data_IF_803549912857
#
_entry.id   IF_803549912857
#
_cell.length_a   1.000
_cell.length_b   1.000
_cell.length_c   1.000
_cell.angle_alpha   90.00
_cell.angle_beta   90.00
_cell.angle_gamma   90.00
#
_symmetry.space_group_name_H-M   'P 1'
#
loop_
_entity.id
_entity.type
_entity.pdbx_description
1 polymer ?
#
# COMPACT_ATOMS: atom_id res chain seq x y z
N UNK A 1 -14.78 6.94 22.36
CA UNK A 1 -13.99 5.55 22.35
C UNK A 1 -14.17 5.20 20.91
N UNK A 2 -15.48 4.24 20.98
CA UNK A 2 -16.24 3.65 19.94
C UNK A 2 -15.84 4.22 18.66
N UNK A 3 -16.20 5.88 18.30
CA UNK A 3 -15.87 6.10 17.40
C UNK A 3 -14.72 6.06 17.04
N UNK A 4 -13.58 6.41 17.37
CA UNK A 4 -12.35 6.22 16.67
C UNK A 4 -11.58 5.20 16.75
N UNK A 5 -12.19 4.01 17.06
CA UNK A 5 -12.02 2.49 16.55
C UNK A 5 -12.68 2.39 15.27
N UNK A 6 -13.89 2.60 15.01
CA UNK A 6 -14.33 2.83 13.55
C UNK A 6 -13.94 3.30 12.42
N UNK A 7 -13.41 4.81 13.16
CA UNK A 7 -12.81 5.23 11.80
C UNK A 7 -10.81 4.75 11.86
N UNK A 8 -10.36 4.29 13.02
CA UNK A 8 -9.13 3.19 12.86
C UNK A 8 -10.12 2.15 11.94
N UNK A 9 -10.17 1.67 11.89
CA UNK A 9 -10.74 0.06 10.96
C UNK A 9 -10.84 0.77 10.19
N UNK A 10 -11.57 1.74 9.40
CA UNK A 10 -11.87 1.90 7.90
C UNK A 10 -10.72 2.71 7.45
N UNK A 11 -9.63 3.27 8.02
CA UNK A 11 -8.57 3.70 7.58
C UNK A 11 -7.36 2.28 7.45
N UNK A 12 -7.33 1.17 8.48
CA UNK A 12 -7.04 0.21 8.39
C UNK A 12 -7.20 -0.50 7.24
N UNK A 13 -8.27 -0.62 6.93
CA UNK A 13 -9.47 -1.69 5.60
C UNK A 13 -8.76 -0.65 4.60
N UNK A 14 -8.36 0.82 3.97
CA UNK A 14 -7.67 1.06 3.41
C UNK A 14 -6.48 1.17 2.97
N UNK A 15 -5.81 1.00 3.70
CA UNK A 15 -4.31 0.53 3.72
C UNK A 15 -4.47 -0.97 3.03
N UNK A 16 -5.31 -2.10 3.76
CA UNK A 16 -5.49 -3.14 3.60
C UNK A 16 -5.95 -3.29 1.96
N UNK A 17 -6.63 -2.61 1.80
CA UNK A 17 -7.09 -3.12 -0.04
C UNK A 17 -5.76 -2.31 -0.87
N UNK A 18 -5.18 -1.36 -0.61
CA UNK A 18 -4.04 -1.14 -1.22
C UNK A 18 -3.10 -2.21 -1.54
N UNK A 19 -2.28 -2.88 -0.20
CA UNK A 19 -1.48 -3.51 -0.42
C UNK A 19 -1.90 -5.05 -0.47
N UNK A 20 -2.99 -5.66 -0.56
CA UNK A 20 -3.76 -6.57 -1.03
C UNK A 20 -4.09 -6.43 -2.66
N UNK A 21 -3.92 -4.97 -3.24
CA UNK A 21 -4.27 -4.81 -4.98
C UNK A 21 -2.98 -5.21 -5.53
N UNK A 22 -1.44 -5.65 -5.01
CA UNK A 22 -0.66 -5.90 -5.87
C UNK A 22 -0.68 -7.81 -5.81
N UNK A 23 -1.48 -8.19 -5.16
CA UNK A 23 -1.52 -9.68 -5.42
C UNK A 23 -1.95 -10.66 -6.19
N UNK A 24 -2.60 -9.68 -7.40
CA UNK A 24 -3.31 -10.51 -8.07
C UNK A 24 -2.10 -10.31 -9.91
N UNK A 25 -1.39 -11.28 -9.47
CA UNK A 25 -0.32 -12.00 -10.56
C UNK A 25 -0.62 -11.53 -11.70
N UNK A 26 -1.93 -12.06 -12.26
CA UNK A 26 -2.84 -12.35 -13.67
C UNK A 26 -2.43 -10.72 -14.17
N UNK A 27 -2.69 -10.00 -13.44
CA UNK A 27 -2.81 -8.07 -13.98
C UNK A 27 -1.31 -7.94 -13.99
N UNK A 28 -0.46 -8.24 -13.75
CA UNK A 28 1.12 -7.90 -14.44
C UNK A 28 1.63 -9.45 -15.23
N UNK A 29 1.27 -9.57 -15.65
CA UNK A 29 1.67 -10.84 -16.93
C UNK A 29 1.70 -10.18 -17.84
N UNK A 30 0.33 -9.42 -18.70
CA UNK A 30 0.46 -8.58 -19.30
C UNK A 30 1.85 -7.05 -20.18
N UNK A 31 2.04 -6.85 -18.81
CA UNK A 31 3.05 -5.82 -18.49
C UNK A 31 4.68 -6.20 -18.12
N UNK A 32 4.61 -6.95 -16.81
CA UNK A 32 5.60 -7.72 -17.14
C UNK A 32 6.98 -7.87 -18.42
N UNK A 33 6.00 -8.51 -19.43
CA UNK A 33 6.68 -8.45 -20.65
C UNK A 33 7.42 -7.48 -21.51
N UNK A 34 6.63 -5.70 -21.14
CA UNK A 34 7.34 -4.61 -21.71
C UNK A 34 8.38 -4.15 -20.69
N UNK A 35 8.42 -4.55 -19.42
CA UNK A 35 9.33 -3.88 -18.70
C UNK A 35 11.02 -4.47 -19.06
N UNK A 36 11.68 -3.92 -18.77
CA UNK A 36 13.21 -3.61 -18.54
C UNK A 36 13.91 -5.07 -17.57
N UNK A 37 14.48 -5.52 -17.08
CA UNK A 37 15.58 -6.19 -16.41
C UNK A 37 15.00 -5.66 -14.55
N UNK A 38 15.49 -4.04 -14.94
CA UNK A 38 15.45 -3.80 -13.45
C UNK A 38 14.09 -3.11 -12.88
N UNK A 39 13.25 -2.49 -13.62
CA UNK A 39 11.67 -2.49 -13.02
C UNK A 39 11.32 -3.96 -13.07
N UNK A 40 11.59 -4.70 -13.99
CA UNK A 40 10.68 -6.27 -12.95
C UNK A 40 11.51 -6.60 -11.97
N UNK A 41 12.69 -6.44 -11.52
CA UNK A 41 12.95 -6.69 -10.59
C UNK A 41 12.36 -5.76 -9.35
N UNK A 42 12.19 -4.05 -9.62
CA UNK A 42 11.59 -3.18 -8.15
C UNK A 42 9.94 -4.09 -8.38
N UNK A 43 9.52 -3.92 -9.93
CA UNK A 43 7.91 -4.91 -9.59
C UNK A 43 7.73 -5.59 -8.42
N UNK A 44 8.59 -6.99 -8.42
CA UNK A 44 8.20 -7.64 -7.97
C UNK A 44 8.86 -7.64 -6.66
N UNK A 45 9.93 -7.11 -6.11
CA UNK A 45 10.02 -6.51 -4.66
C UNK A 45 8.89 -5.97 -4.16
N UNK A 46 7.89 -5.10 -4.95
CA UNK A 46 7.11 -4.07 -4.34
C UNK A 46 5.61 -4.95 -4.01
N UNK A 47 5.61 -5.95 -5.01
CA UNK A 47 4.67 -7.03 -4.69
C UNK A 47 4.57 -8.00 -3.22
N UNK A 48 6.17 -8.41 -3.60
CA UNK A 48 6.78 -8.97 -2.17
C UNK A 48 6.40 -8.62 -0.48
N UNK A 49 6.30 -7.42 -0.83
CA UNK A 49 6.67 -6.11 0.24
C UNK A 49 5.30 -5.53 1.05
N UNK A 50 4.69 -5.77 0.00
CA UNK A 50 2.86 -5.69 0.20
C UNK A 50 2.22 -6.80 0.24
N UNK A 51 2.63 -7.84 -0.08
CA UNK A 51 2.27 -9.17 0.60
C UNK A 51 2.53 -9.22 2.31
N UNK A 52 3.77 -8.78 2.68
CA UNK A 52 4.23 -8.53 3.71
C UNK A 52 3.07 -7.56 4.97
N UNK A 53 3.48 -6.81 3.89
CA UNK A 53 2.31 -5.29 4.92
C UNK A 53 1.04 -5.68 4.95
N UNK A 54 0.61 -6.48 4.18
CA UNK A 54 -1.23 -7.02 3.91
C UNK A 54 -1.36 -8.22 5.73
N UNK A 55 -0.20 -8.90 5.29
CA UNK A 55 -0.51 -10.19 6.18
C UNK A 55 0.15 -9.31 7.78
N UNK A 56 0.65 -8.03 7.84
CA UNK A 56 1.02 -7.77 8.81
C UNK A 56 -0.24 -7.07 9.51
N UNK A 57 -1.27 -6.11 8.76
CA UNK A 57 -2.37 -5.18 8.75
C UNK A 57 -3.67 -6.64 9.53
N UNK A 58 -3.56 -7.64 8.76
CA UNK A 58 -4.52 -8.68 9.36
C UNK A 58 -4.51 -9.21 10.53
N UNK A 59 -2.82 -9.40 10.78
CA UNK A 59 -2.29 -9.40 12.09
C UNK A 59 -2.80 -8.34 13.66
N UNK A 60 -2.80 -7.26 12.98
CA UNK A 60 -3.40 -5.53 13.73
C UNK A 60 -4.63 -5.30 13.99
N UNK A 61 -5.49 -5.66 12.93
CA UNK A 61 -7.08 -5.86 12.99
C UNK A 61 -7.22 -6.94 13.86
N UNK A 62 -6.35 -8.09 14.12
CA UNK A 62 -7.03 -9.54 14.89
C UNK A 62 -6.73 -8.83 16.60
N UNK A 63 -5.35 -7.85 16.22
CA UNK A 63 -5.41 -7.42 18.13
C UNK A 63 -6.15 -6.18 18.35
N UNK A 64 -6.74 -5.84 17.04
CA UNK A 64 -7.77 -4.66 17.38
C UNK A 64 -9.17 -5.53 17.67
N UNK A 65 -9.47 -6.86 18.05
CA UNK A 65 -10.96 -6.95 18.00
C UNK A 65 -11.37 -6.92 16.82
N UNK A 66 -11.17 -6.99 15.27
CA UNK A 66 -11.82 -6.51 14.34
C UNK A 66 -11.21 -7.48 13.13
N UNK A 67 -12.70 -8.20 12.44
CA UNK A 67 -11.73 -8.56 11.09
C UNK A 67 -11.55 -7.58 9.76
N UNK A 68 -10.85 -7.84 8.79
CA UNK A 68 -10.64 -6.79 7.51
C UNK A 68 -11.64 -7.66 6.86
N UNK A 69 -12.47 -6.76 5.93
CA UNK A 69 -13.15 -7.01 4.82
C UNK A 69 -12.59 -8.16 3.44
N UNK A 70 -13.21 -8.70 3.03
CA UNK A 70 -12.01 -9.24 1.82
C UNK A 70 -11.47 -8.54 1.09
N UNK A 71 -10.49 -7.57 0.39
CA UNK A 71 -10.33 -6.57 -0.21
C UNK A 71 -11.11 -6.72 -1.79
N UNK A 72 -11.87 -5.58 -2.07
CA UNK A 72 -12.25 -6.00 -3.78
C UNK A 72 -11.09 -5.67 -4.47
N UNK A 73 -11.13 -6.18 -5.48
CA UNK A 73 -9.81 -6.03 -6.56
C UNK A 73 -10.02 -4.90 -6.87
N UNK A 74 -8.37 -4.32 -6.66
CA UNK A 74 -8.27 -3.27 -7.21
C UNK A 74 -8.08 -3.11 -8.81
N UNK A 75 -8.93 -2.75 -9.62
CA UNK A 75 -8.61 -2.32 -10.95
C UNK A 75 -7.31 -1.45 -11.04
N UNK A 76 -6.68 -1.63 -11.42
CA UNK A 76 -5.64 -0.74 -12.09
C UNK A 76 -5.86 -0.58 -13.83
N UNK A 77 -5.44 0.57 -14.33
CA UNK A 77 -5.49 1.06 -15.35
C UNK A 77 -4.39 0.74 -16.31
N UNK A 78 -3.87 -0.54 -16.72
CA UNK A 78 -2.56 -0.76 -17.05
C UNK A 78 -2.23 -0.81 -18.43
N UNK A 79 -3.15 0.20 -19.16
CA UNK A 79 -3.15 0.01 -20.83
C UNK A 79 -2.06 0.92 -20.77
N UNK A 80 -1.22 1.60 -20.16
CA UNK A 80 -0.38 3.07 -20.60
C UNK A 80 0.56 2.70 -19.98
N UNK A 81 1.64 3.13 -20.51
CA UNK A 81 2.77 3.58 -19.44
C UNK A 81 3.06 4.07 -18.12
N UNK A 82 1.73 4.54 -17.49
CA UNK A 82 1.40 5.18 -16.08
C UNK A 82 1.55 4.20 -15.09
N UNK A 83 1.49 3.07 -15.35
CA UNK A 83 1.50 2.13 -14.20
C UNK A 83 2.09 2.40 -12.99
N UNK A 84 3.74 2.90 -13.64
CA UNK A 84 4.85 3.49 -12.48
C UNK A 84 4.04 4.76 -12.03
N UNK A 85 3.56 5.89 -12.29
CA UNK A 85 2.60 6.97 -11.79
C UNK A 85 1.61 6.34 -10.76
N UNK A 86 0.90 4.96 -11.15
CA UNK A 86 -0.33 4.61 -10.23
C UNK A 86 0.15 3.96 -9.43
N UNK A 87 1.40 3.48 -9.10
CA UNK A 87 2.16 2.64 -7.96
C UNK A 87 2.17 3.75 -7.24
N UNK A 88 3.09 4.50 -7.99
CA UNK A 88 3.83 5.72 -7.14
C UNK A 88 2.71 6.35 -6.07
N UNK A 89 1.37 6.41 -7.00
CA UNK A 89 -0.17 7.07 -6.32
C UNK A 89 -0.32 6.42 -4.89
N UNK A 90 -0.03 4.77 -5.00
CA UNK A 90 -0.68 3.98 -3.91
C UNK A 90 0.32 3.90 -3.04
N UNK A 91 1.59 4.00 -3.49
CA UNK A 91 2.63 3.92 -2.21
C UNK A 91 2.32 5.33 -1.37
N UNK A 92 2.66 5.99 -2.31
CA UNK A 92 2.11 7.59 -1.30
C UNK A 92 1.03 7.72 -0.28
N UNK A 93 -0.27 6.98 -1.12
CA UNK A 93 -1.11 6.97 -0.35
C UNK A 93 -1.22 5.94 0.79
N UNK A 94 -0.99 5.11 0.80
CA UNK A 94 -0.79 3.93 2.43
C UNK A 94 0.19 4.44 3.40
N UNK A 95 1.41 5.23 2.31
CA UNK A 95 2.18 5.66 3.14
C UNK A 95 1.13 6.66 4.31
N UNK A 96 0.56 7.73 3.88
CA UNK A 96 -0.02 9.04 4.07
C UNK A 96 -1.34 8.08 4.97
N UNK A 97 -1.84 7.32 4.58
CA UNK A 97 -2.75 6.03 5.81
C UNK A 97 -1.86 5.89 7.24
N UNK A 98 -0.48 5.15 6.87
CA UNK A 98 -0.10 5.07 7.97
C UNK A 98 0.81 5.90 8.96
N UNK A 99 1.02 6.97 8.48
CA UNK A 99 0.99 8.46 9.12
C UNK A 99 -0.16 8.74 10.08
N UNK A 100 -1.04 8.79 9.49
CA UNK A 100 -2.53 8.73 10.12
C UNK A 100 -2.69 8.05 11.01
N UNK A 101 -2.43 6.73 10.97
CA UNK A 101 -2.72 5.92 11.91
C UNK A 101 -2.01 6.27 13.14
N UNK A 102 -0.59 6.31 12.93
CA UNK A 102 0.72 6.78 14.09
C UNK A 102 0.11 7.43 14.68
N UNK A 103 -0.01 8.78 14.13
CA UNK A 103 -0.54 10.20 14.52
C UNK A 103 -1.08 10.27 15.54
N UNK A 104 -2.86 9.88 14.92
CA UNK A 104 -4.09 9.87 15.43
C UNK A 104 -4.28 9.09 16.43
N UNK A 105 -3.79 8.07 16.60
CA UNK A 105 -4.39 6.84 17.27
C UNK A 105 -3.41 5.63 17.88
N UNK A 106 -2.33 6.59 18.36
CA UNK A 106 -0.91 6.07 19.56
C UNK A 106 -1.80 5.95 20.60
N UNK A 107 -1.90 6.64 21.31
CA UNK A 107 -3.41 6.19 22.39
C UNK A 107 -3.74 4.91 22.05
N UNK A 108 -4.61 4.29 21.52
CA UNK A 108 -5.15 3.20 20.71
C UNK A 108 -4.42 2.14 20.84
N UNK A 109 -3.23 1.99 19.90
CA UNK A 109 -2.32 1.43 19.54
C UNK A 109 -1.32 0.83 20.24
N UNK A 110 -1.04 1.36 21.42
CA UNK A 110 -0.01 1.41 22.36
C UNK A 110 1.50 1.30 21.77
N UNK A 111 2.56 0.17 21.93
CA UNK A 111 3.26 -0.43 20.85
C UNK A 111 2.88 -0.69 19.70
N UNK A 112 1.92 -0.99 19.37
CA UNK A 112 1.81 -1.35 17.72
C UNK A 112 2.05 -0.14 16.77
N UNK A 113 2.18 1.14 17.38
CA UNK A 113 1.94 2.07 16.44
C UNK A 113 3.47 2.21 16.35
N UNK A 114 4.15 1.47 16.69
CA UNK A 114 6.19 1.49 15.63
C UNK A 114 5.78 0.90 14.10
N UNK A 115 4.76 0.10 14.71
CA UNK A 115 4.86 -0.54 13.25
C UNK A 115 3.72 -0.05 12.42
N UNK A 116 3.12 0.82 12.34
CA UNK A 116 2.71 1.50 11.24
C UNK A 116 4.36 2.32 11.17
N UNK A 117 4.56 3.34 11.87
CA UNK A 117 5.70 3.81 11.42
C UNK A 117 6.54 3.25 10.57
N UNK A 118 6.89 2.18 10.68
CA UNK A 118 7.92 1.51 10.02
C UNK A 118 7.08 1.11 8.54
N UNK A 119 5.93 1.03 8.57
CA UNK A 119 4.92 0.65 7.08
C UNK A 119 5.34 2.37 6.76
N UNK A 120 4.82 3.32 7.38
CA UNK A 120 5.40 4.64 6.64
C UNK A 120 6.42 4.62 5.97
N UNK A 121 7.66 3.96 6.62
CA UNK A 121 9.12 4.40 5.99
C UNK A 121 9.04 3.30 5.08
N UNK A 122 8.76 2.04 4.79
CA UNK A 122 8.62 1.21 3.95
C UNK A 122 8.33 1.73 2.34
N UNK A 123 6.65 2.27 2.85
CA UNK A 123 6.31 2.92 1.57
C UNK A 123 6.74 4.15 0.69
N UNK A 124 7.16 5.09 1.96
CA UNK A 124 8.75 5.72 1.53
C UNK A 124 9.97 5.25 0.66
N UNK A 125 10.07 4.29 0.88
CA UNK A 125 11.48 3.59 0.16
C UNK A 125 10.72 3.10 -1.08
N UNK A 126 9.72 2.83 -1.30
CA UNK A 126 8.83 1.88 -2.48
C UNK A 126 8.55 3.07 -2.96
N UNK A 127 7.90 4.38 -3.00
CA UNK A 127 7.59 5.87 -3.81
C UNK A 127 8.70 5.90 -4.34
N UNK A 128 10.07 6.35 -3.40
CA UNK A 128 11.65 6.42 -4.25
C UNK A 128 11.77 5.73 -5.26
N UNK A 129 12.08 4.06 -4.95
CA UNK A 129 12.08 3.07 -6.27
C UNK A 129 11.60 3.65 -7.02
N UNK A 130 10.24 3.72 -7.61
CA UNK A 130 9.54 3.92 -8.58
C UNK A 130 9.21 5.18 -9.15
N UNK A 131 9.72 6.39 -8.37
CA UNK A 131 9.70 7.59 -8.75
C UNK A 131 10.75 7.90 -9.98
N UNK A 132 11.74 7.03 -10.56
CA UNK A 132 12.67 7.36 -11.37
C UNK A 132 11.61 7.05 -12.73
N UNK A 133 10.85 5.89 -12.84
CA UNK A 133 10.20 5.66 -13.90
C UNK A 133 8.85 6.23 -14.08
N UNK A 134 8.34 6.89 -13.15
CA UNK A 134 7.30 8.06 -13.28
C UNK A 134 7.22 8.88 -14.26
N UNK A 135 6.48 8.96 -15.09
CA UNK A 135 6.23 9.99 -16.14
C UNK A 135 6.09 11.63 -15.67
N UNK A 136 6.80 12.32 -15.59
CA UNK A 136 6.61 13.65 -14.56
C UNK A 136 5.60 14.23 -15.63
N UNK A 137 5.34 14.35 -16.85
CA UNK A 137 4.70 14.86 -18.26
C UNK A 137 3.14 14.54 -16.85
N UNK A 138 2.77 13.59 -16.97
CA UNK A 138 1.65 13.32 -16.43
C UNK A 138 1.08 13.55 -15.15
N UNK A 139 2.09 14.18 -14.44
CA UNK A 139 1.81 14.04 -12.81
C UNK A 139 0.72 15.88 -13.12
N UNK A 140 -1.00 15.74 -12.84
CA UNK A 140 -1.41 16.65 -12.85
C UNK A 140 -1.25 17.69 -11.72
N UNK A 141 -1.33 18.86 -11.68
CA UNK A 141 -0.79 19.68 -10.51
C UNK A 141 -2.44 19.69 -9.60
#
# INVERSE_FOLDING_TARGET
MEDKILILKGIIEKAYRIEAGFENEAYFHGFIEVLDDEQKRVLLKLIMDSEKHKITLEKLAKILGFELSKPEEIKFSYDDKRIFNEIYELEITAKILYEQISERFADILGENVEIFKELAREEEMHAKLVEKYVDRTLRIV
#
